data_IF_488129073650
#
_entry.id   IF_488129073650
#
_cell.length_a   1.000
_cell.length_b   1.000
_cell.length_c   1.000
_cell.angle_alpha   90.00
_cell.angle_beta   90.00
_cell.angle_gamma   90.00
#
_symmetry.space_group_name_H-M   'P 1'
#
loop_
_entity.id
_entity.type
_entity.pdbx_description
1 polymer ?
#
# COMPACT_ATOMS: atom_id res chain seq x y z
N UNK A 1 4.09 6.33 14.08
CA UNK A 1 4.00 4.95 14.03
C UNK A 1 3.96 4.98 12.19
N UNK A 2 4.52 3.74 12.04
CA UNK A 2 4.78 3.42 10.49
C UNK A 2 3.93 2.29 10.37
N UNK A 3 3.28 2.75 8.74
CA UNK A 3 1.94 2.10 8.16
C UNK A 3 2.35 2.13 7.03
N UNK A 4 2.46 0.48 6.34
CA UNK A 4 2.29 -0.76 5.28
C UNK A 4 1.41 -0.56 4.81
N UNK A 5 1.44 0.22 3.49
CA UNK A 5 0.04 -0.29 2.57
C UNK A 5 0.49 -0.98 1.38
N UNK A 6 -0.18 -2.44 1.57
CA UNK A 6 -0.48 -3.34 0.30
C UNK A 6 -1.29 -3.11 -0.72
N UNK A 7 -0.78 -2.08 -1.64
CA UNK A 7 -2.11 -1.92 -2.48
C UNK A 7 -2.28 -3.10 -4.32
N UNK A 8 -2.98 -3.89 -3.45
CA UNK A 8 -3.70 -4.96 -3.96
C UNK A 8 -5.01 -4.49 -4.51
N UNK A 9 -5.33 -5.72 -5.82
CA UNK A 9 -6.38 -5.43 -6.32
C UNK A 9 -7.08 -4.77 -7.32
N UNK A 10 -6.28 -3.89 -7.40
CA UNK A 10 -6.48 -2.64 -8.60
C UNK A 10 -6.85 -3.29 -9.82
N UNK A 11 -6.47 -4.20 -10.68
CA UNK A 11 -6.94 -4.96 -11.59
C UNK A 11 -7.83 -5.94 -11.65
N UNK A 12 -7.93 -6.42 -10.90
CA UNK A 12 -9.46 -7.01 -10.46
C UNK A 12 -10.68 -6.12 -10.34
N UNK A 13 -10.72 -5.22 -9.24
CA UNK A 13 -11.75 -3.91 -8.95
C UNK A 13 -11.71 -3.51 -10.90
N UNK A 14 -10.88 -2.85 -11.57
CA UNK A 14 -10.71 -2.41 -13.01
C UNK A 14 -11.65 -3.38 -14.14
N UNK A 15 -11.28 -4.43 -13.74
CA UNK A 15 -12.19 -5.70 -14.61
C UNK A 15 -13.74 -5.40 -13.87
N UNK A 16 -13.82 -5.74 -12.72
CA UNK A 16 -15.32 -5.44 -12.59
C UNK A 16 -15.95 -4.15 -13.12
N UNK A 17 -15.19 -3.50 -13.31
CA UNK A 17 -16.03 -2.01 -14.09
C UNK A 17 -15.54 -1.89 -15.45
N UNK A 18 -14.87 -2.79 -16.13
CA UNK A 18 -14.79 -2.45 -17.65
C UNK A 18 -13.38 -1.67 -18.02
N UNK A 19 -12.63 -1.42 -17.11
CA UNK A 19 -11.58 -0.42 -17.31
C UNK A 19 -10.49 -0.87 -18.08
N UNK A 20 -9.57 -0.27 -18.69
CA UNK A 20 -8.55 -0.49 -19.45
C UNK A 20 -7.18 -0.57 -18.15
N UNK A 21 -6.41 -1.11 -18.94
CA UNK A 21 -4.81 -0.67 -18.09
C UNK A 21 -4.51 0.74 -17.54
N UNK A 22 -4.70 1.87 -18.74
CA UNK A 22 -4.62 3.42 -17.79
C UNK A 22 -5.65 3.69 -16.91
N UNK A 23 -6.49 3.66 -17.13
CA UNK A 23 -7.50 4.05 -15.90
C UNK A 23 -7.51 3.13 -14.41
N UNK A 24 -6.78 1.77 -14.99
CA UNK A 24 -6.03 0.71 -13.35
C UNK A 24 -5.26 1.55 -12.34
N UNK A 25 -4.28 2.04 -13.29
CA UNK A 25 -3.09 2.74 -12.88
C UNK A 25 -3.31 4.14 -12.80
N UNK A 26 -4.24 5.04 -12.81
CA UNK A 26 -4.39 6.19 -13.03
C UNK A 26 -5.15 6.28 -11.73
N UNK A 27 -6.31 5.46 -11.42
CA UNK A 27 -6.94 5.12 -10.11
C UNK A 27 -6.26 4.78 -9.28
N UNK A 28 -5.25 4.28 -9.21
CA UNK A 28 -4.48 3.34 -8.58
C UNK A 28 -3.62 4.79 -7.49
N UNK A 29 -3.16 5.40 -8.39
CA UNK A 29 -2.36 6.44 -8.01
C UNK A 29 -2.99 7.78 -7.66
N UNK A 30 -3.93 7.85 -7.98
CA UNK A 30 -5.22 8.73 -7.26
C UNK A 30 -5.53 8.64 -5.88
N UNK A 31 -5.91 7.16 -5.83
CA UNK A 31 -5.92 6.37 -4.68
C UNK A 31 -5.03 6.38 -3.64
N UNK A 32 -3.38 6.42 -3.76
CA UNK A 32 -2.54 5.95 -3.14
C UNK A 32 -2.43 8.02 -2.59
N UNK A 33 -2.76 9.12 -3.42
CA UNK A 33 -2.95 10.13 -3.29
C UNK A 33 -3.39 10.50 -2.05
N UNK A 34 -4.77 10.10 -1.97
CA UNK A 34 -6.17 10.35 -1.83
C UNK A 34 -5.83 9.21 0.39
N UNK A 35 -5.20 8.12 -0.15
CA UNK A 35 -4.84 7.33 1.25
C UNK A 35 -3.92 8.46 1.89
N UNK A 36 -2.66 8.43 1.16
CA UNK A 36 -1.98 9.28 2.02
C UNK A 36 -2.38 10.74 2.30
N UNK A 37 -2.72 11.41 1.83
CA UNK A 37 -2.85 13.10 2.56
C UNK A 37 -3.80 12.64 3.60
N UNK A 38 -4.75 11.42 3.63
CA UNK A 38 -5.34 10.97 4.86
C UNK A 38 -4.74 10.71 6.22
N UNK A 39 -3.85 9.79 5.80
CA UNK A 39 -3.26 9.54 6.77
C UNK A 39 -2.23 10.46 7.55
N UNK A 40 -1.85 11.14 6.67
CA UNK A 40 -0.97 12.54 7.13
C UNK A 40 -2.11 13.82 7.61
N UNK A 41 -3.21 14.06 7.83
CA UNK A 41 -3.88 14.74 8.68
C UNK A 41 -4.47 14.47 9.73
N UNK A 42 -4.49 12.69 10.15
CA UNK A 42 -4.72 11.94 11.24
C UNK A 42 -3.10 11.77 11.97
N UNK A 43 -1.94 12.27 11.71
CA UNK A 43 -0.83 12.07 12.13
C UNK A 43 0.13 11.01 11.63
N UNK A 44 0.25 10.72 10.63
CA UNK A 44 0.84 9.82 10.40
C UNK A 44 1.80 10.48 8.88
N UNK A 45 3.01 11.01 9.08
CA UNK A 45 4.10 11.94 8.13
C UNK A 45 3.98 10.67 6.67
N UNK A 46 4.24 11.72 5.83
CA UNK A 46 4.53 10.94 4.59
C UNK A 46 5.98 9.77 4.99
N UNK A 47 7.08 10.08 4.87
CA UNK A 47 7.71 9.63 5.74
C UNK A 47 8.03 8.43 6.49
N UNK A 48 6.51 8.20 6.89
CA UNK A 48 6.19 6.69 7.74
C UNK A 48 5.19 6.10 7.28
N UNK A 49 4.57 6.54 6.20
CA UNK A 49 4.20 5.60 4.91
C UNK A 49 4.64 5.16 4.04
N UNK A 50 4.40 3.65 3.75
CA UNK A 50 4.86 2.51 2.80
C UNK A 50 3.76 2.66 1.97
N UNK A 51 4.05 2.35 0.49
CA UNK A 51 2.92 1.81 -0.34
C UNK A 51 3.99 0.74 -1.21
N UNK A 52 3.85 -0.20 -1.01
CA UNK A 52 3.72 -1.38 -1.29
C UNK A 52 3.07 -1.79 -2.79
N UNK A 53 3.77 -1.51 -4.19
CA UNK A 53 3.02 -1.26 -5.55
C UNK A 53 3.31 -2.73 -6.22
N UNK A 54 4.36 -3.45 -5.76
CA UNK A 54 5.00 -4.97 -6.79
C UNK A 54 6.29 -5.49 -6.28
N UNK A 55 6.50 -6.83 -5.90
CA UNK A 55 7.52 -7.44 -6.09
C UNK A 55 7.97 -7.16 -7.16
N UNK A 56 9.45 -7.92 -7.22
CA UNK A 56 9.85 -8.24 -8.68
C UNK A 56 9.27 -9.38 -8.99
N UNK A 57 8.95 -10.38 -8.76
CA UNK A 57 8.38 -11.30 -9.37
C UNK A 57 7.22 -10.97 -10.37
N UNK A 58 6.47 -10.60 -9.56
CA UNK A 58 5.54 -9.82 -10.18
C UNK A 58 5.45 -8.89 -11.36
N UNK A 59 6.31 -8.16 -10.99
CA UNK A 59 6.72 -7.06 -11.99
C UNK A 59 7.08 -7.91 -13.60
N UNK A 60 8.34 -8.66 -13.72
CA UNK A 60 8.89 -9.43 -14.46
C UNK A 60 7.59 -10.09 -15.39
N UNK A 61 6.67 -10.52 -14.39
CA UNK A 61 5.87 -11.40 -15.33
C UNK A 61 4.48 -10.47 -16.28
N UNK A 62 4.72 -8.79 -15.36
CA UNK A 62 3.65 -8.89 -16.91
C UNK A 62 4.07 -7.54 -17.59
N UNK A 63 3.09 -7.45 -18.36
CA UNK A 63 3.13 -6.89 -20.14
C UNK A 63 3.99 -5.30 -19.72
N UNK A 64 4.86 -5.01 -20.95
CA UNK A 64 5.52 -3.87 -21.04
C UNK A 64 4.83 -2.49 -21.14
N UNK A 65 3.35 -2.77 -21.83
CA UNK A 65 2.54 -1.81 -21.51
C UNK A 65 1.85 -1.58 -19.85
N UNK A 66 1.94 -2.55 -19.63
CA UNK A 66 1.13 -2.73 -17.99
C UNK A 66 2.44 -1.92 -16.77
N UNK A 67 3.79 -2.17 -17.40
CA UNK A 67 5.05 -1.71 -16.77
C UNK A 67 5.00 -0.27 -16.54
N UNK A 68 5.01 0.34 -17.97
CA UNK A 68 4.72 1.99 -18.74
C UNK A 68 3.67 2.30 -17.45
N UNK A 69 2.49 1.84 -17.95
CA UNK A 69 1.80 2.64 -16.65
C UNK A 69 1.81 2.99 -15.23
N UNK A 70 2.57 1.76 -14.33
CA UNK A 70 3.12 1.45 -13.30
C UNK A 70 4.16 2.48 -13.36
N UNK A 71 5.48 2.70 -14.54
CA UNK A 71 5.60 3.68 -13.96
C UNK A 71 5.60 5.10 -14.19
N UNK A 72 5.04 5.76 -14.82
CA UNK A 72 4.50 6.62 -15.53
C UNK A 72 3.68 7.27 -13.90
N UNK A 73 2.23 6.65 -13.30
CA UNK A 73 1.82 6.65 -11.94
C UNK A 73 2.81 6.63 -10.72
N UNK A 74 3.47 5.78 -10.87
CA UNK A 74 4.61 6.15 -9.86
C UNK A 74 5.86 7.10 -9.61
N UNK A 75 5.84 7.71 -11.07
CA UNK A 75 6.56 9.07 -11.02
C UNK A 75 5.52 9.79 -10.34
N UNK A 76 4.27 10.30 -11.20
CA UNK A 76 3.19 10.89 -10.77
C UNK A 76 2.84 11.22 -8.99
N UNK A 77 3.06 10.26 -8.51
CA UNK A 77 2.26 10.29 -7.51
C UNK A 77 3.80 10.78 -6.31
N UNK A 78 5.42 10.58 -6.79
CA UNK A 78 5.92 11.16 -6.30
C UNK A 78 6.47 12.53 -6.45
N UNK A 79 6.06 12.72 -7.59
CA UNK A 79 6.27 14.48 -7.74
C UNK A 79 4.97 15.07 -7.10
N UNK A 80 3.83 14.82 -6.62
CA UNK A 80 2.35 15.18 -6.20
C UNK A 80 3.19 15.39 -4.62
N UNK A 81 4.24 14.55 -4.34
CA UNK A 81 4.34 14.35 -2.86
C UNK A 81 5.54 14.68 -2.04
N UNK A 82 5.80 15.26 -2.87
CA UNK A 82 7.39 16.56 -3.20
C UNK A 82 8.73 15.23 -2.41
N UNK A 83 8.91 14.24 -2.69
CA UNK A 83 9.99 12.85 -2.86
C UNK A 83 9.55 12.37 -1.62
N UNK A 84 8.38 13.08 -0.44
CA UNK A 84 8.53 12.38 0.98
C UNK A 84 7.61 11.04 1.08
N UNK A 85 7.10 10.33 0.44
CA UNK A 85 6.41 9.09 0.36
C UNK A 85 7.62 8.03 0.12
N UNK A 86 7.40 6.81 0.80
CA UNK A 86 7.68 5.43 0.36
C UNK A 86 6.85 4.92 -0.52
N UNK A 87 7.38 4.95 -2.21
CA UNK A 87 6.85 3.83 -3.06
C UNK A 87 7.91 2.42 -2.73
N UNK A 88 7.35 1.76 -2.61
CA UNK A 88 7.98 0.43 -2.42
C UNK A 88 8.03 -0.73 -3.42
N UNK A 89 8.68 -0.62 -4.44
CA UNK A 89 8.93 -1.17 -5.90
C UNK A 89 10.31 -1.63 -6.08
N UNK A 90 10.79 -3.02 -6.35
CA UNK A 90 11.79 -3.51 -6.62
C UNK A 90 12.48 -3.51 -5.30
N UNK A 91 12.27 -4.53 -4.41
CA UNK A 91 12.72 -5.03 -3.48
C UNK A 91 14.71 -4.97 -3.42
N UNK A 92 15.32 -3.72 -2.57
CA UNK A 92 16.06 -3.92 -1.51
C UNK A 92 15.94 -5.03 -0.70
N UNK A 93 16.04 -5.87 -0.45
CA UNK A 93 15.74 -6.42 1.19
C UNK A 93 16.32 -5.64 1.90
N UNK A 94 17.78 -5.84 1.73
CA UNK A 94 18.48 -5.10 2.79
C UNK A 94 18.28 -3.49 3.17
N UNK A 95 17.92 -3.01 2.14
CA UNK A 95 17.58 -2.08 2.91
C UNK A 95 16.66 -1.37 3.38
N UNK A 96 15.37 -2.46 3.19
CA UNK A 96 13.97 -2.02 4.34
C UNK A 96 14.18 -3.37 5.01
N UNK A 97 14.69 -4.64 5.73
CA UNK A 97 14.15 -5.64 5.96
C UNK A 97 14.58 -5.64 7.58
N UNK A 98 15.02 -4.21 7.94
CA UNK A 98 15.20 -3.11 9.53
C UNK A 98 14.43 -2.67 9.79
N UNK A 99 13.41 -1.88 8.80
CA UNK A 99 12.40 -1.17 8.98
C UNK A 99 11.19 -1.49 9.72
N UNK A 100 11.53 -1.10 11.07
CA UNK A 100 10.14 -1.15 11.91
C UNK A 100 8.74 -0.29 11.31
N UNK A 101 7.99 -1.28 11.13
CA UNK A 101 6.45 -1.41 10.47
C UNK A 101 5.86 -1.60 11.63
N UNK A 102 5.10 -0.78 12.04
CA UNK A 102 3.80 -1.21 13.22
C UNK A 102 2.45 -1.72 12.87
N UNK A 103 1.97 -1.17 11.68
CA UNK A 103 0.27 -1.56 10.74
C UNK A 103 1.14 -2.22 9.97
N UNK A 104 0.62 -3.28 9.18
CA UNK A 104 0.41 -3.48 7.64
C UNK A 104 -1.22 -3.59 7.27
N UNK A 105 -1.30 -3.07 6.43
CA UNK A 105 -3.08 -3.34 5.99
C UNK A 105 -3.12 -3.25 4.03
N UNK A 106 -3.60 -4.73 3.98
CA UNK A 106 -3.35 -5.57 2.94
C UNK A 106 -4.95 -5.65 2.38
N UNK A 107 -5.43 -4.80 1.93
CA UNK A 107 -6.42 -5.03 0.78
C UNK A 107 -5.99 -6.08 -0.37
N UNK A 108 -7.23 -6.60 -1.06
CA UNK A 108 -7.26 -7.61 -2.16
C UNK A 108 -7.39 -8.63 -1.76
N UNK A 109 -8.67 -9.04 -1.01
CA UNK A 109 -9.12 -10.45 -0.37
C UNK A 109 -8.25 -11.46 -0.39
N UNK A 110 -7.43 -11.45 0.12
CA UNK A 110 -5.70 -12.18 0.08
C UNK A 110 -5.87 -12.36 2.02
N UNK A 111 -5.21 -13.27 2.70
CA UNK A 111 -4.64 -13.08 3.88
C UNK A 111 -2.74 -14.16 3.89
N UNK A 112 -2.41 -12.80 3.25
CA UNK A 112 -0.73 -13.59 2.93
C UNK A 112 -0.15 -11.95 2.60
N UNK A 113 1.41 -12.12 2.71
CA UNK A 113 2.23 -10.98 2.10
C UNK A 113 3.06 -10.63 1.59
N UNK A 114 2.74 -11.72 0.30
CA UNK A 114 3.49 -11.55 -0.64
C UNK A 114 5.00 -11.12 -0.80
N UNK A 115 5.82 -11.02 0.19
CA UNK A 115 7.29 -10.87 0.33
C UNK A 115 7.01 -8.90 0.61
N UNK A 116 6.54 -8.63 1.23
CA UNK A 116 5.91 -7.13 1.85
C UNK A 116 7.42 -7.70 3.62
N UNK A 117 7.86 -6.42 3.79
CA UNK A 117 8.59 -7.02 5.34
C UNK A 117 7.80 -6.73 5.99
N UNK A 118 8.14 -7.51 7.16
CA UNK A 118 7.21 -7.88 8.52
C UNK A 118 8.23 -7.10 9.24
N UNK A 119 8.09 -6.91 10.62
CA UNK A 119 8.41 -6.25 11.69
C UNK A 119 7.84 -8.04 12.73
N UNK A 120 8.92 -7.93 13.75
CA UNK A 120 7.90 -8.98 14.91
C UNK A 120 6.73 -8.67 15.81
N UNK A 121 6.65 -7.46 15.18
CA UNK A 121 5.39 -6.76 16.32
C UNK A 121 4.25 -6.06 15.59
N UNK A 122 4.32 -5.96 13.86
CA UNK A 122 3.75 -5.48 13.59
C UNK A 122 2.46 -6.20 13.66
N UNK A 123 1.47 -5.29 13.42
CA UNK A 123 0.06 -5.44 13.39
C UNK A 123 -0.05 -5.77 12.21
N UNK A 124 -1.37 -7.10 11.98
CA UNK A 124 -1.94 -6.97 10.33
C UNK A 124 -3.14 -7.08 10.38
N UNK A 125 -4.05 -6.13 9.14
CA UNK A 125 -5.10 -6.15 8.86
C UNK A 125 -5.28 -6.52 7.49
N UNK A 126 -6.80 -7.25 7.14
CA UNK A 126 -6.54 -7.98 6.01
C UNK A 126 -8.05 -7.70 5.98
N UNK A 127 -8.38 -6.32 5.68
CA UNK A 127 -9.65 -5.74 4.56
C UNK A 127 -10.07 -6.64 3.39
N UNK A 128 -11.63 -7.43 3.68
CA UNK A 128 -12.12 -7.95 2.24
C UNK A 128 -12.50 -7.31 1.47
N UNK A 129 -11.95 -6.08 0.98
CA UNK A 129 -12.35 -5.45 -0.41
C UNK A 129 -10.57 -4.91 -1.26
N UNK A 130 -10.66 -4.55 -2.14
CA UNK A 130 -9.82 -4.13 -3.33
C UNK A 130 -8.80 -2.60 -2.74
N UNK A 131 -7.97 -2.60 -3.01
CA UNK A 131 -7.51 -1.20 -2.57
C UNK A 131 -7.79 0.04 -3.09
N UNK A 132 -8.50 0.04 -3.99
CA UNK A 132 -9.36 1.33 -4.57
C UNK A 132 -10.66 1.62 -3.98
N UNK A 133 -11.06 0.04 -3.01
CA UNK A 133 -11.92 0.75 -1.96
C UNK A 133 -11.98 1.15 -0.73
N UNK A 134 -10.37 1.40 -0.40
CA UNK A 134 -9.97 1.46 0.86
C UNK A 134 -10.17 3.38 1.66
N UNK A 135 -12.01 3.14 1.75
CA UNK A 135 -12.03 4.59 1.78
C UNK A 135 -11.95 5.01 3.57
N UNK A 136 -11.59 6.37 3.65
CA UNK A 136 -11.50 7.42 4.75
C UNK A 136 -12.21 6.38 5.95
N UNK A 137 -13.52 5.92 5.73
CA UNK A 137 -14.01 5.05 7.21
C UNK A 137 -13.42 3.85 7.74
N UNK A 138 -13.22 3.01 6.36
CA UNK A 138 -12.61 1.80 6.79
C UNK A 138 -11.26 2.17 7.34
N UNK A 139 -10.34 3.20 6.83
CA UNK A 139 -9.12 3.22 7.45
C UNK A 139 -8.64 4.31 9.09
N UNK A 140 -9.91 5.07 9.17
CA UNK A 140 -10.58 4.98 10.12
C UNK A 140 -10.58 3.73 11.42
N UNK A 141 -11.68 2.99 10.70
CA UNK A 141 -11.69 1.67 11.75
C UNK A 141 -10.59 0.81 11.93
N UNK A 142 -9.77 0.72 10.65
CA UNK A 142 -8.73 -0.20 11.19
C UNK A 142 -7.65 0.45 11.58
N UNK A 143 -7.30 1.76 11.98
CA UNK A 143 -6.50 2.43 12.88
C UNK A 143 -7.16 2.59 14.44
N UNK A 144 -8.51 2.69 14.55
CA UNK A 144 -8.61 2.49 15.61
C UNK A 144 -8.68 1.24 16.32
N UNK A 145 -9.27 0.35 15.92
CA UNK A 145 -8.87 -1.50 15.74
C UNK A 145 -7.25 -1.47 16.18
N UNK A 146 -6.40 -0.98 15.13
CA UNK A 146 -5.13 -0.77 15.89
C UNK A 146 -4.73 -0.54 17.12
N UNK A 147 -5.18 0.80 17.80
CA UNK A 147 -5.10 1.58 18.71
C UNK A 147 -5.64 1.00 20.39
N UNK A 148 -6.65 0.01 19.57
CA UNK A 148 -7.13 -1.07 20.95
C UNK A 148 -6.42 -2.42 20.66
N UNK A 149 -5.40 -2.32 20.06
CA UNK A 149 -4.80 -3.67 19.92
C UNK A 149 -3.88 -4.41 21.23
N UNK A 150 -4.11 -5.01 22.84
CA UNK A 150 -3.17 -4.82 23.51
C UNK A 150 -2.30 -5.79 22.67
N UNK A 151 -0.60 -4.69 22.72
CA UNK A 151 0.56 -5.24 22.27
C UNK A 151 0.91 -5.65 23.75
N UNK A 152 1.25 -7.39 23.78
CA UNK A 152 1.54 -8.11 24.98
C UNK A 152 3.15 -8.09 24.97
N UNK A 153 4.17 -7.70 23.71
CA UNK A 153 5.48 -7.69 23.84
C UNK A 153 6.16 -8.94 24.17
N UNK A 154 5.60 -10.28 24.10
CA UNK A 154 6.41 -11.79 24.76
C UNK A 154 5.95 -11.65 25.93
N UNK A 155 5.39 -11.18 26.67
CA UNK A 155 4.21 -11.18 28.22
C UNK A 155 3.40 -12.01 28.45
#
# INVERSE_FOLDING_TARGET
>A
MRVGIITDGNRRYGKLLGWDIEQVYKEWANHCVRVSAWLFVNGIEYKDQIFYISSKDNMSKRREEEKEQIAKYSTEIVEMMNDDITLLMNYDYDKYKDLKIDLIIRPGKVQRLSGFPVSPYSELRFPDIYFPELSQKILEDILEDYANTERRFGE
#
